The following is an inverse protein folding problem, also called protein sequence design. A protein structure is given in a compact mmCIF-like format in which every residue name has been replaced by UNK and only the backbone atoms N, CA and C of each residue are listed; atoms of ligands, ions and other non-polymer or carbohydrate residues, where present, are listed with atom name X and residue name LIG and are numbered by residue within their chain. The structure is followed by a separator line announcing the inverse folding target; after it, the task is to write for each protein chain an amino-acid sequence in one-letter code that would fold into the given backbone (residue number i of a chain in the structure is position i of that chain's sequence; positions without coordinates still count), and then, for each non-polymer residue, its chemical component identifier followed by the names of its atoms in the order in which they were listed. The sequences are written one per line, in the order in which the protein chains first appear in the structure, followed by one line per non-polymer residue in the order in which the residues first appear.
data_IF_781951840689
#
_entry.id   IF_781951840689
#
_cell.length_a   1.000
_cell.length_b   1.000
_cell.length_c   1.000
_cell.angle_alpha   90.00
_cell.angle_beta   90.00
_cell.angle_gamma   90.00
#
_symmetry.space_group_name_H-M   'P 1'
#
loop_
_entity.id
_entity.type
_entity.pdbx_description
1 polymer ?
#
# COMPACT_ATOMS: atom_id res chain seq x y z
N UNK A 1 -20.12 -8.88 -21.29
CA UNK A 1 -19.27 -8.22 -20.10
C UNK A 1 -19.95 -8.98 -19.14
N UNK A 2 -18.99 -9.69 -18.48
CA UNK A 2 -18.91 -10.37 -17.14
C UNK A 2 -19.64 -9.47 -16.08
N UNK A 3 -20.17 -9.70 -14.99
CA UNK A 3 -21.25 -9.35 -14.43
C UNK A 3 -20.15 -8.42 -12.77
N UNK A 4 -18.75 -9.24 -12.84
CA UNK A 4 -17.99 -9.15 -11.82
C UNK A 4 -17.10 -7.91 -12.96
N UNK A 5 -16.96 -8.06 -14.12
CA UNK A 5 -16.07 -7.17 -14.96
C UNK A 5 -17.15 -5.50 -15.16
N UNK A 6 -18.33 -5.91 -14.87
CA UNK A 6 -19.09 -4.77 -14.94
C UNK A 6 -19.29 -3.58 -13.10
N UNK A 7 -18.84 -4.72 -12.42
CA UNK A 7 -18.74 -3.83 -11.09
C UNK A 7 -17.59 -3.18 -10.83
N UNK A 8 -16.31 -4.03 -11.04
CA UNK A 8 -15.07 -3.74 -11.08
C UNK A 8 -14.84 -2.15 -12.30
N UNK A 9 -15.61 -2.14 -13.37
CA UNK A 9 -15.05 -1.25 -14.32
C UNK A 9 -16.58 0.71 -13.51
N UNK A 10 -17.39 0.05 -13.35
CA UNK A 10 -18.29 0.84 -12.23
C UNK A 10 -17.30 1.54 -11.29
N UNK A 11 -16.54 0.75 -10.65
CA UNK A 11 -15.56 1.42 -9.26
C UNK A 11 -14.51 1.75 -9.87
N UNK A 12 -13.71 1.36 -11.07
CA UNK A 12 -13.05 2.21 -11.43
C UNK A 12 -13.04 3.51 -12.27
N UNK A 13 -14.23 3.83 -12.50
CA UNK A 13 -14.57 4.73 -13.24
C UNK A 13 -14.91 6.22 -12.12
N UNK A 14 -15.05 6.00 -11.05
CA UNK A 14 -15.08 6.88 -10.03
C UNK A 14 -13.49 7.20 -9.36
N UNK A 15 -12.70 8.30 -10.15
CA UNK A 15 -11.43 8.25 -9.34
C UNK A 15 -11.55 8.51 -8.26
N UNK A 16 -10.62 8.35 -7.47
CA UNK A 16 -10.28 8.33 -6.20
C UNK A 16 -8.78 8.19 -6.00
N UNK A 17 -7.77 9.23 -6.29
CA UNK A 17 -6.40 9.14 -6.00
C UNK A 17 -6.32 9.72 -4.30
N UNK A 18 -5.32 9.42 -3.80
CA UNK A 18 -5.21 9.11 -2.12
C UNK A 18 -5.49 10.84 -1.83
N UNK A 19 -5.96 11.23 -0.89
CA UNK A 19 -6.30 12.22 -0.39
C UNK A 19 -7.63 12.83 -1.17
N UNK A 20 -8.53 11.96 -1.93
CA UNK A 20 -9.50 12.32 -2.59
C UNK A 20 -10.72 11.11 -2.93
N UNK A 21 -10.51 10.32 -1.84
CA UNK A 21 -11.59 9.22 -1.98
C UNK A 21 -12.97 9.51 -1.42
N UNK A 22 -13.72 10.68 -1.08
CA UNK A 22 -14.69 10.98 -0.29
C UNK A 22 -15.96 10.37 -1.48
N UNK A 23 -15.61 10.67 -2.92
CA UNK A 23 -16.59 10.00 -3.92
C UNK A 23 -17.29 8.35 -3.68
N UNK A 24 -15.93 7.89 -4.01
CA UNK A 24 -15.53 6.53 -4.27
C UNK A 24 -15.90 5.77 -2.33
N UNK A 25 -15.34 6.53 -1.28
CA UNK A 25 -16.41 6.08 0.13
C UNK A 25 -17.34 5.73 0.13
N UNK A 26 -17.98 7.06 -0.38
CA UNK A 26 -19.72 7.02 -0.42
C UNK A 26 -20.35 6.27 -1.54
N UNK A 27 -19.72 5.75 -2.45
CA UNK A 27 -20.45 4.66 -3.71
C UNK A 27 -20.27 3.30 -2.71
N UNK A 28 -18.62 3.47 -2.24
CA UNK A 28 -18.90 1.59 -1.28
C UNK A 28 -19.34 1.11 0.08
N UNK A 29 -19.99 2.96 0.23
CA UNK A 29 -21.00 2.87 1.77
C UNK A 29 -22.30 2.12 1.05
N UNK A 30 -22.94 3.04 0.11
CA UNK A 30 -23.90 2.90 -0.45
C UNK A 30 -23.78 0.95 -0.99
N UNK A 31 -23.08 0.08 -1.41
CA UNK A 31 -22.97 -0.48 -2.03
C UNK A 31 -22.94 -1.69 -0.46
N UNK A 32 -22.44 -1.78 0.18
CA UNK A 32 -22.50 -2.49 1.25
C UNK A 32 -23.86 -2.20 2.61
N UNK A 33 -24.52 -1.27 2.40
CA UNK A 33 -25.82 -0.85 2.82
C UNK A 33 -26.62 -1.35 1.92
N UNK A 34 -26.65 -1.72 0.69
CA UNK A 34 -27.61 -2.11 0.28
C UNK A 34 -27.09 -3.62 0.07
N UNK A 35 -26.26 -4.78 0.58
CA UNK A 35 -25.72 -5.49 1.34
C UNK A 35 -26.03 -5.91 2.34
N UNK A 36 -26.97 -5.00 3.08
CA UNK A 36 -27.48 -5.36 4.68
C UNK A 36 -26.67 -4.77 5.80
N UNK A 37 -25.33 -4.23 5.29
CA UNK A 37 -24.50 -4.40 6.66
C UNK A 37 -24.92 -2.70 6.93
N UNK A 38 -24.51 -2.70 8.53
CA UNK A 38 -24.31 -1.58 8.97
C UNK A 38 -22.99 -0.56 9.03
N UNK A 39 -23.12 0.35 8.02
CA UNK A 39 -21.90 1.05 7.73
C UNK A 39 -21.22 2.54 8.75
N UNK A 40 -20.42 2.58 9.35
CA UNK A 40 -20.05 3.41 10.25
C UNK A 40 -19.24 4.11 9.41
N UNK A 41 -18.69 5.54 9.12
CA UNK A 41 -17.29 6.40 8.85
C UNK A 41 -16.78 6.36 10.01
N UNK A 42 -15.92 5.56 10.06
CA UNK A 42 -14.50 6.40 11.09
C UNK A 42 -13.83 7.45 9.99
N UNK A 43 -13.68 8.95 11.35
CA UNK A 43 -13.28 9.98 10.43
C UNK A 43 -11.36 10.05 10.70
N UNK A 44 -10.70 10.38 9.68
CA UNK A 44 -9.69 10.16 9.30
C UNK A 44 -8.25 11.28 9.21
N UNK A 45 -8.83 12.40 8.25
CA UNK A 45 -8.25 13.66 8.09
C UNK A 45 -9.57 14.28 7.17
N UNK A 46 -9.98 15.40 7.57
CA UNK A 46 -11.05 16.51 6.73
C UNK A 46 -12.30 15.91 6.86
N UNK A 47 -12.77 15.72 5.40
CA UNK A 47 -14.13 14.32 5.15
C UNK A 47 -13.51 13.46 4.57
N UNK A 48 -12.14 12.57 4.84
CA UNK A 48 -11.87 11.16 4.42
C UNK A 48 -11.80 10.28 5.70
N UNK A 49 -12.63 9.27 5.44
CA UNK A 49 -12.83 8.14 6.14
C UNK A 49 -12.71 6.97 6.14
N UNK A 50 -12.24 6.12 6.92
CA UNK A 50 -12.29 4.60 6.57
C UNK A 50 -13.72 4.18 6.76
N UNK A 51 -14.02 3.17 6.10
CA UNK A 51 -15.44 2.64 6.23
C UNK A 51 -15.64 1.52 6.87
N UNK A 52 -16.37 0.81 7.93
CA UNK A 52 -16.50 0.22 9.04
C UNK A 52 -17.73 -0.34 8.70
N UNK A 53 -17.91 -1.64 7.70
CA UNK A 53 -19.42 -2.20 7.35
C UNK A 53 -19.13 -3.77 8.33
N UNK A 54 -20.19 -3.57 9.42
CA UNK A 54 -20.78 -4.44 10.18
C UNK A 54 -22.20 -5.08 9.54
N UNK A 55 -21.67 -6.49 9.76
CA UNK A 55 -22.85 -7.81 9.87
C UNK A 55 -23.70 -7.52 10.99
N UNK A 56 -25.03 -8.14 11.00
CA UNK A 56 -25.83 -9.01 11.57
C UNK A 56 -25.36 -9.37 12.62
N UNK A 57 -24.79 -8.43 13.85
CA UNK A 57 -24.17 -9.28 14.90
C UNK A 57 -22.53 -9.27 14.99
N UNK A 58 -22.04 -10.03 15.60
CA UNK A 58 -20.36 -10.17 15.70
C UNK A 58 -19.67 -10.72 14.26
N UNK A 59 -18.56 -9.87 13.50
CA UNK A 59 -18.28 -10.50 12.59
C UNK A 59 -17.05 -11.54 12.78
N UNK A 60 -17.20 -12.71 12.42
CA UNK A 60 -16.21 -13.68 12.72
C UNK A 60 -14.68 -13.27 11.71
N UNK A 61 -14.58 -12.92 10.72
CA UNK A 61 -14.05 -12.71 9.91
C UNK A 61 -14.01 -11.13 9.23
N UNK A 62 -13.26 -10.36 8.87
CA UNK A 62 -12.95 -9.21 8.72
C UNK A 62 -11.96 -9.16 7.24
N UNK A 63 -12.70 -8.60 5.86
CA UNK A 63 -12.05 -8.10 4.93
C UNK A 63 -11.62 -6.86 5.02
N UNK A 64 -10.42 -6.72 4.74
CA UNK A 64 -9.87 -5.14 4.50
C UNK A 64 -8.86 -4.88 3.31
N UNK A 65 -9.09 -4.20 2.53
CA UNK A 65 -8.48 -3.14 1.54
C UNK A 65 -8.36 -1.60 1.33
N UNK A 66 -7.76 -0.99 0.76
CA UNK A 66 -7.68 0.32 0.77
C UNK A 66 -8.38 0.80 -0.31
N UNK A 67 -9.22 2.22 -0.48
CA UNK A 67 -9.69 2.77 -1.12
C UNK A 67 -9.17 4.25 -2.02
N UNK A 68 -7.91 4.47 -1.94
CA UNK A 68 -7.40 4.96 -2.69
C UNK A 68 -6.80 4.35 -3.82
N UNK A 69 -6.03 5.24 -4.76
CA UNK A 69 -5.16 4.37 -6.10
C UNK A 69 -4.37 5.40 -6.44
N UNK A 70 -3.16 5.37 -7.08
CA UNK A 70 -2.07 6.21 -7.28
C UNK A 70 -2.93 6.99 -8.82
N UNK A 71 -1.68 8.23 -8.79
CA UNK A 71 -2.31 8.51 -10.04
C UNK A 71 -1.35 8.79 -11.42
N UNK A 72 -2.35 8.50 -12.31
CA UNK A 72 -3.58 9.36 -13.06
C UNK A 72 -4.18 8.56 -12.95
N UNK A 73 -5.48 8.80 -13.16
CA UNK A 73 -7.11 8.62 -13.18
C UNK A 73 -6.49 7.82 -14.92
N UNK A 74 -6.94 6.88 -14.52
CA UNK A 74 -7.16 5.49 -15.79
C UNK A 74 -8.40 5.37 -16.06
N UNK A 75 -9.23 5.64 -17.20
CA UNK A 75 -10.57 4.76 -17.03
C UNK A 75 -10.84 3.49 -17.48
N UNK A 76 -12.06 2.91 -17.13
CA UNK A 76 -11.97 1.31 -17.25
C UNK A 76 -11.99 0.98 -18.67
N UNK A 77 -11.47 0.17 -19.57
CA UNK A 77 -11.47 -0.23 -20.33
C UNK A 77 -11.49 -2.04 -20.61
N UNK A 78 -12.46 -2.61 -21.05
CA UNK A 78 -12.53 -4.04 -21.22
C UNK A 78 -12.51 -4.55 -22.33
N UNK A 79 -11.31 -5.45 -22.18
CA UNK A 79 -11.28 -5.91 -23.71
C UNK A 79 -10.92 -7.90 -23.39
N UNK A 80 -12.42 -8.16 -23.87
CA UNK A 80 -12.10 -9.99 -23.65
C UNK A 80 -12.65 -9.90 -22.18
N UNK A 81 -11.60 -11.01 -22.04
CA UNK A 81 -11.80 -11.25 -20.31
C UNK A 81 -10.46 -10.47 -19.46
N UNK A 82 -10.02 -9.35 -19.96
CA UNK A 82 -9.53 -8.84 -19.08
C UNK A 82 -10.30 -6.60 -19.36
N UNK A 83 -9.90 -6.32 -17.81
CA UNK A 83 -10.49 -5.10 -17.46
C UNK A 83 -8.83 -3.95 -17.65
N UNK A 84 -9.04 -3.37 -17.76
CA UNK A 84 -7.66 -2.02 -17.84
C UNK A 84 -8.48 -0.90 -16.78
N UNK A 85 -7.59 -0.30 -15.97
CA UNK A 85 -7.87 1.07 -15.66
C UNK A 85 -7.34 1.17 -14.10
N UNK A 86 -7.30 2.66 -13.44
CA UNK A 86 -6.70 2.71 -12.64
C UNK A 86 -7.07 1.72 -11.18
N UNK A 87 -6.65 1.08 -10.58
CA UNK A 87 -7.41 0.69 -9.23
C UNK A 87 -7.94 -0.80 -9.85
N UNK A 88 -7.53 -1.22 -11.03
CA UNK A 88 -8.55 -2.16 -11.55
C UNK A 88 -7.44 -3.61 -10.42
N UNK A 89 -6.23 -3.75 -10.72
CA UNK A 89 -5.16 -4.65 -9.99
C UNK A 89 -5.19 -4.10 -8.52
N UNK A 90 -5.20 -2.92 -8.17
CA UNK A 90 -4.93 -2.13 -6.85
C UNK A 90 -5.35 -0.96 -6.42
N UNK A 91 -7.39 -1.26 -5.94
CA UNK A 91 -7.09 -2.65 -5.26
C UNK A 91 -8.74 -2.77 -5.02
N UNK A 92 -9.68 -1.82 -6.39
CA UNK A 92 -10.76 -2.21 -6.60
C UNK A 92 -11.48 -3.52 -6.89
N UNK A 93 -10.64 -4.22 -7.89
CA UNK A 93 -11.09 -5.89 -8.09
C UNK A 93 -10.69 -6.46 -7.17
N UNK A 94 -9.41 -6.69 -6.35
CA UNK A 94 -9.94 -7.09 -4.70
C UNK A 94 -11.02 -6.74 -4.21
N UNK A 95 -11.39 -5.75 -3.79
CA UNK A 95 -12.30 -5.43 -3.04
C UNK A 95 -13.91 -5.90 -3.65
N UNK A 96 -14.11 -6.28 -5.30
CA UNK A 96 -14.95 -6.77 -5.22
C UNK A 96 -15.74 -8.02 -5.51
N UNK A 97 -14.20 -8.99 -5.67
CA UNK A 97 -13.96 -10.37 -5.21
C UNK A 97 -14.53 -10.66 -3.71
N UNK A 98 -13.57 -9.62 -2.88
CA UNK A 98 -14.43 -9.62 -1.33
C UNK A 98 -16.16 -9.55 -1.18
N UNK A 99 -16.68 -8.80 -1.75
CA UNK A 99 -17.91 -8.67 -1.56
C UNK A 99 -18.89 -9.81 -2.10
N UNK A 100 -17.89 -10.63 -3.14
CA UNK A 100 -18.94 -11.93 -3.41
C UNK A 100 -18.51 -13.07 -2.83
N UNK A 101 -17.18 -13.03 -2.43
CA UNK A 101 -16.59 -14.27 -1.36
C UNK A 101 -17.35 -13.81 -0.30
N UNK A 102 -17.73 -12.77 0.65
CA UNK A 102 -18.79 -12.56 1.76
C UNK A 102 -19.92 -12.97 1.96
N UNK A 103 -20.67 -12.92 0.87
CA UNK A 103 -21.95 -13.50 0.20
C UNK A 103 -21.95 -14.80 0.23
N UNK A 104 -20.95 -15.70 -0.70
CA UNK A 104 -20.87 -16.90 -0.08
C UNK A 104 -20.42 -17.51 0.68
N UNK A 105 -19.86 -16.99 1.85
CA UNK A 105 -19.86 -17.03 3.22
C UNK A 105 -20.63 -16.43 4.28
N UNK A 106 -21.74 -16.23 3.92
CA UNK A 106 -22.90 -15.31 4.51
C UNK A 106 -23.69 -16.80 4.56
N UNK A 107 -23.67 -17.37 3.10
CA UNK A 107 -24.75 -18.78 3.16
C UNK A 107 -24.23 -19.80 3.56
N UNK A 108 -23.04 -19.74 4.55
CA UNK A 108 -22.49 -20.63 4.99
C UNK A 108 -22.23 -20.58 6.46
N UNK A 109 -22.79 -19.73 7.19
CA UNK A 109 -23.64 -19.02 8.18
C UNK A 109 -22.15 -18.64 8.37
N UNK A 110 -20.93 -17.56 7.91
CA UNK A 110 -20.35 -17.40 8.57
C UNK A 110 -20.20 -15.42 8.37
N UNK A 111 -20.40 -14.93 8.98
CA UNK A 111 -20.56 -13.77 9.20
C UNK A 111 -19.33 -12.77 9.20
N UNK A 112 -19.14 -12.20 7.74
CA UNK A 112 -18.02 -11.22 7.48
C UNK A 112 -18.25 -9.82 7.99
N UNK A 113 -17.38 -9.11 7.82
CA UNK A 113 -17.35 -7.54 8.08
C UNK A 113 -16.29 -6.91 7.43
N UNK A 114 -16.43 -5.66 7.17
CA UNK A 114 -15.04 -4.85 6.13
C UNK A 114 -14.59 -3.95 6.91
N UNK A 115 -13.56 -3.68 6.70
CA UNK A 115 -12.51 -2.27 7.28
C UNK A 115 -11.80 -1.70 6.09
N UNK A 116 -12.54 -0.86 5.38
CA UNK A 116 -11.69 -0.66 4.47
C UNK A 116 -10.85 0.87 4.75
N UNK A 117 -9.91 0.83 4.20
CA UNK A 117 -9.33 2.14 4.90
C UNK A 117 -8.43 3.24 3.59
N UNK A 118 -8.36 4.48 4.08
CA UNK A 118 -7.69 5.59 3.29
C UNK A 118 -6.74 5.90 3.71
N UNK A 119 -5.68 6.02 2.16
CA UNK A 119 -4.43 6.60 2.52
C UNK A 119 -3.04 5.77 2.20
N UNK A 120 -3.63 4.01 1.98
CA UNK A 120 -2.75 3.10 1.63
C UNK A 120 -1.71 3.72 1.16
N UNK A 121 -1.92 4.16 -0.23
CA UNK A 121 -0.83 4.11 -1.27
C UNK A 121 0.40 5.49 -0.68
N UNK A 122 0.26 6.64 0.25
CA UNK A 122 0.63 7.41 0.76
C UNK A 122 1.79 7.23 2.13
N UNK A 123 0.53 7.43 3.27
CA UNK A 123 1.03 7.70 4.39
C UNK A 123 0.78 6.46 5.13
N UNK A 124 -0.74 5.80 5.08
CA UNK A 124 -1.09 4.56 5.84
C UNK A 124 -2.07 5.17 6.88
N UNK A 125 -2.51 6.53 6.83
CA UNK A 125 -3.41 7.32 7.54
C UNK A 125 -4.23 6.35 8.20
N UNK A 126 -5.20 5.87 7.30
CA UNK A 126 -6.56 4.79 7.24
C UNK A 126 -6.17 3.82 8.70
N UNK A 127 -5.21 3.44 8.18
CA UNK A 127 -4.81 1.95 9.01
C UNK A 127 -4.42 2.26 10.41
N UNK A 128 -3.35 3.53 10.44
CA UNK A 128 -3.24 4.01 11.53
C UNK A 128 -4.62 4.46 12.57
N UNK A 129 -4.77 5.22 12.09
CA UNK A 129 -6.53 5.26 12.85
C UNK A 129 -7.27 4.65 13.05
N UNK A 130 -7.50 3.94 12.55
CA UNK A 130 -8.44 1.93 12.45
C UNK A 130 -7.25 1.39 13.84
N UNK A 131 -6.29 1.18 13.78
CA UNK A 131 -5.56 0.37 14.37
C UNK A 131 -5.36 0.87 16.12
N UNK A 132 -5.63 2.53 15.96
CA UNK A 132 -5.53 3.17 17.32
C UNK A 132 -6.77 3.24 17.93
N UNK A 133 -7.96 3.52 17.14
CA UNK A 133 -9.27 3.61 17.72
C UNK A 133 -10.30 2.46 17.61
N UNK A 134 -9.85 1.32 17.19
CA UNK A 134 -10.63 0.48 16.91
C UNK A 134 -9.94 -0.48 18.04
N UNK A 135 -11.23 -0.89 18.82
CA UNK A 135 -10.89 -2.64 19.72
C UNK A 135 -10.37 -3.75 19.26
N UNK A 136 -9.79 -4.27 19.14
CA UNK A 136 -9.19 -5.22 18.73
C UNK A 136 -10.30 -6.46 19.20
N UNK A 137 -10.72 -7.18 18.32
CA UNK A 137 -12.09 -8.56 18.53
C UNK A 137 -11.24 -9.84 18.02
N UNK A 138 -9.98 -9.57 18.02
CA UNK A 138 -9.18 -11.16 17.54
C UNK A 138 -9.56 -11.78 16.70
N UNK A 139 -10.98 -11.40 15.54
CA UNK A 139 -11.44 -11.90 14.61
C UNK A 139 -10.07 -11.60 13.60
N UNK A 140 -9.89 -13.11 12.61
CA UNK A 140 -8.91 -12.82 11.76
C UNK A 140 -9.14 -11.84 10.81
N UNK A 141 -8.29 -10.93 9.78
CA UNK A 141 -8.57 -10.04 8.36
C UNK A 141 -8.07 -10.81 7.46
N UNK A 142 -8.80 -10.55 6.59
CA UNK A 142 -8.21 -10.88 5.35
C UNK A 142 -7.53 -9.73 4.44
N UNK A 143 -6.65 -9.03 4.16
CA UNK A 143 -5.88 -7.99 4.00
C UNK A 143 -6.03 -8.34 2.10
N UNK A 144 -6.60 -7.59 0.91
CA UNK A 144 -6.96 -7.53 0.17
C UNK A 144 -5.98 -6.78 -0.86
N UNK A 145 -5.01 -7.51 -1.19
CA UNK A 145 -3.60 -6.65 -2.12
C UNK A 145 -3.34 -7.91 -3.32
N UNK A 146 -2.83 -6.89 -4.26
CA UNK A 146 -2.65 -7.75 -5.27
C UNK A 146 -1.29 -8.63 -5.53
N UNK A 147 -1.60 -9.97 -5.35
CA UNK A 147 -0.51 -11.25 -5.07
C UNK A 147 -1.08 -12.51 -5.70
N UNK A 148 -1.80 -12.68 -6.84
CA UNK A 148 -1.91 -12.96 -7.47
C UNK A 148 -3.10 -14.52 -6.74
N UNK A 149 -3.02 -14.19 -6.19
CA UNK A 149 -4.50 -15.06 -5.36
C UNK A 149 -3.50 -16.08 -4.60
N UNK A 150 -1.85 -15.89 -4.25
CA UNK A 150 -1.48 -16.51 -2.96
C UNK A 150 -0.95 -16.01 -1.84
N UNK A 151 -1.33 -16.69 -0.93
CA UNK A 151 -1.24 -15.81 0.77
C UNK A 151 0.28 -15.29 0.79
N UNK A 152 0.19 -14.51 1.28
CA UNK A 152 1.72 -13.64 1.76
C UNK A 152 2.25 -15.01 2.94
N UNK A 153 3.64 -15.07 3.20
CA UNK A 153 3.88 -15.39 4.45
C UNK A 153 4.97 -14.45 4.78
N UNK A 154 5.30 -13.45 4.24
CA UNK A 154 5.93 -12.30 4.67
C UNK A 154 5.46 -11.28 3.64
N UNK A 155 5.77 -9.99 4.08
CA UNK A 155 6.11 -8.94 3.43
C UNK A 155 7.29 -7.97 3.93
N UNK A 156 7.73 -7.04 3.03
CA UNK A 156 9.43 -6.32 3.19
C UNK A 156 8.62 -5.31 3.93
N UNK A 157 9.12 -4.26 4.56
CA UNK A 157 8.97 -2.96 4.98
C UNK A 157 9.14 -1.77 4.30
N UNK A 158 8.74 -0.71 4.31
CA UNK A 158 9.25 0.63 3.85
C UNK A 158 9.86 1.60 4.01
N UNK A 159 10.68 2.40 4.06
CA UNK A 159 11.09 3.53 4.42
C UNK A 159 11.43 4.54 3.48
N UNK A 160 10.61 5.64 3.67
CA UNK A 160 10.33 6.98 2.45
C UNK A 160 11.17 8.12 2.97
N UNK A 161 11.92 8.20 2.63
CA UNK A 161 13.20 9.68 3.41
C UNK A 161 13.38 10.81 2.36
N UNK A 162 13.11 11.78 2.65
CA UNK A 162 13.83 12.88 1.91
C UNK A 162 14.92 13.37 2.97
N UNK A 163 15.63 13.88 1.54
CA UNK A 163 17.11 14.22 1.88
C UNK A 163 17.05 15.61 1.41
N UNK A 164 17.90 16.35 2.17
CA UNK A 164 18.58 18.23 1.63
C UNK A 164 19.74 18.46 1.90
N UNK A 165 19.97 18.63 0.63
CA UNK A 165 21.27 19.26 0.74
C UNK A 165 21.75 20.78 0.68
N UNK A 166 22.03 21.40 1.82
CA UNK A 166 22.83 22.65 1.87
C UNK A 166 23.67 22.92 1.15
N UNK A 167 23.86 24.25 0.38
CA UNK A 167 25.15 25.12 -0.21
C UNK A 167 25.40 26.29 0.08
N UNK A 168 26.06 27.05 -0.44
CA UNK A 168 26.43 28.05 -0.58
C UNK A 168 26.85 28.94 -2.17
N UNK A 169 25.31 30.13 -2.81
CA UNK A 169 25.50 30.12 -3.72
C UNK A 169 26.88 31.15 -4.07
N UNK A 170 27.36 30.59 -5.62
CA UNK A 170 28.56 31.75 -5.41
C UNK A 170 28.91 31.29 -7.18
N UNK A 171 29.03 32.39 -7.91
CA UNK A 171 29.73 32.40 -8.82
C UNK A 171 30.44 31.60 -9.54
N UNK A 172 30.49 30.26 -9.93
CA UNK A 172 31.05 28.89 -10.34
C UNK A 172 32.53 29.21 -10.46
N UNK A 173 33.11 30.31 -11.58
CA UNK A 173 34.42 30.76 -11.58
C UNK A 173 35.31 31.18 -10.53
N UNK A 174 34.31 31.09 -9.31
CA UNK A 174 35.68 31.38 -8.09
C UNK A 174 35.29 29.67 -6.96
N UNK A 175 35.78 28.95 -7.41
CA UNK A 175 35.43 27.57 -6.53
C UNK A 175 35.59 28.10 -4.96
N UNK A 176 36.58 29.11 -4.20
CA UNK A 176 37.15 29.08 -3.06
C UNK A 176 35.23 30.06 -2.20
N UNK A 177 34.60 30.84 -3.38
CA UNK A 177 33.31 31.36 -2.91
C UNK A 177 32.06 30.76 -2.83
N UNK A 178 32.19 29.32 -3.20
CA UNK A 178 30.26 28.71 -3.19
C UNK A 178 30.61 27.05 -2.55
N UNK A 179 29.61 26.67 -2.57
CA UNK A 179 29.61 25.03 -1.70
C UNK A 179 28.41 24.44 -2.80
N UNK A 180 28.69 23.67 -3.43
CA UNK A 180 27.29 22.85 -3.94
C UNK A 180 26.39 22.32 -3.37
N UNK A 181 25.55 22.22 -3.24
CA UNK A 181 24.47 21.63 -2.60
C UNK A 181 24.13 20.26 -3.45
N UNK A 182 24.52 20.05 -4.84
CA UNK A 182 24.21 19.16 -5.89
C UNK A 182 25.49 18.19 -5.46
N UNK A 183 26.80 18.63 -5.03
CA UNK A 183 27.63 18.02 -4.56
C UNK A 183 27.79 16.88 -3.89
N UNK A 184 27.75 17.87 -2.64
CA UNK A 184 27.21 17.10 -1.12
C UNK A 184 25.88 16.12 -1.60
N UNK A 185 24.55 16.36 -1.92
CA UNK A 185 24.08 15.36 -2.23
C UNK A 185 24.63 14.08 -2.92
N UNK A 186 25.13 14.37 -4.11
CA UNK A 186 26.11 13.06 -5.18
C UNK A 186 27.11 12.50 -4.14
N UNK A 187 27.45 12.44 -3.00
CA UNK A 187 28.47 12.04 -2.37
C UNK A 187 27.70 11.21 -1.40
N UNK A 188 26.61 11.65 -0.63
CA UNK A 188 25.53 10.98 -0.10
C UNK A 188 24.93 10.06 -0.78
N UNK A 189 24.72 10.23 -1.59
CA UNK A 189 23.70 9.25 -2.80
C UNK A 189 24.83 7.74 -3.28
N UNK A 190 25.83 8.42 -3.16
CA UNK A 190 26.79 7.13 -3.60
C UNK A 190 27.46 6.42 -2.82
N UNK A 191 27.11 7.09 -1.26
CA UNK A 191 27.59 6.63 -0.11
C UNK A 191 26.42 5.48 0.19
N UNK A 192 25.33 5.74 -0.43
CA UNK A 192 23.78 4.76 0.41
C UNK A 192 23.96 4.19 -0.68
N UNK A 193 24.21 3.78 -2.13
CA UNK A 193 24.58 2.98 -3.44
C UNK A 193 25.23 2.03 -2.58
N UNK A 194 26.39 2.53 -2.00
CA UNK A 194 27.59 1.34 -1.38
C UNK A 194 27.32 0.39 -0.28
N UNK A 195 26.31 1.13 0.57
CA UNK A 195 25.72 0.50 1.48
C UNK A 195 25.86 -0.77 1.83
N UNK A 196 25.97 -1.69 2.64
CA UNK A 196 26.23 -3.49 2.51
C UNK A 196 24.75 -3.77 3.03
N UNK A 197 23.44 -3.16 2.69
CA UNK A 197 22.11 -2.98 3.24
C UNK A 197 21.58 -4.46 3.56
N UNK A 198 21.22 -4.59 4.93
CA UNK A 198 20.58 -6.04 5.61
C UNK A 198 19.77 -6.87 4.53
N UNK A 199 20.41 -8.06 4.63
CA UNK A 199 19.44 -8.68 4.26
C UNK A 199 18.95 -10.05 5.00
N UNK A 200 18.18 -10.55 4.33
CA UNK A 200 17.22 -11.42 4.99
C UNK A 200 16.88 -12.79 4.08
N UNK A 201 16.88 -13.86 5.25
CA UNK A 201 16.74 -15.19 4.35
C UNK A 201 15.51 -15.55 3.11
N UNK A 202 14.28 -14.97 4.07
CA UNK A 202 12.90 -15.20 3.14
C UNK A 202 12.30 -13.75 2.71
N UNK A 203 12.91 -12.54 2.91
CA UNK A 203 12.55 -11.50 2.18
C UNK A 203 13.45 -11.21 1.32
N UNK A 204 14.63 -11.43 1.34
CA UNK A 204 15.63 -10.87 0.22
C UNK A 204 16.22 -9.37 0.82
N UNK A 205 16.81 -9.10 -0.19
CA UNK A 205 17.54 -7.98 0.35
C UNK A 205 16.96 -6.59 0.69
N UNK A 206 17.04 -5.73 1.88
CA UNK A 206 16.88 -4.60 1.66
C UNK A 206 17.35 -4.08 0.36
N UNK A 207 16.31 -3.11 -0.59
CA UNK A 207 16.64 -2.28 -1.72
C UNK A 207 16.05 -0.80 -1.69
N UNK A 208 17.22 -0.01 -2.05
CA UNK A 208 16.86 1.40 -1.96
C UNK A 208 17.18 2.09 -3.32
N UNK A 209 15.98 2.85 -3.23
CA UNK A 209 15.74 3.44 -5.04
C UNK A 209 15.95 4.93 -4.75
N UNK A 210 16.70 5.95 -5.32
CA UNK A 210 16.35 7.20 -5.27
C UNK A 210 15.36 7.75 -6.77
N UNK A 211 13.91 8.02 -5.65
CA UNK A 211 12.97 8.23 -6.74
C UNK A 211 12.91 8.97 -7.33
N UNK A 212 13.63 10.36 -6.66
CA UNK A 212 13.20 11.97 -6.93
C UNK A 212 14.76 12.33 -6.72
N UNK A 213 14.92 13.42 -7.15
CA UNK A 213 16.22 14.34 -7.46
C UNK A 213 15.84 15.34 -7.93
N UNK A 214 16.41 16.72 -7.50
CA UNK A 214 16.18 17.94 -7.78
C UNK A 214 17.18 18.92 -7.57
N UNK A 215 18.15 19.85 -8.40
CA UNK A 215 18.49 20.84 -7.13
C UNK A 215 19.02 22.24 -8.16
N UNK A 216 20.22 23.00 -7.51
CA UNK A 216 20.80 23.99 -8.53
C UNK A 216 19.27 25.22 -9.20
N UNK A 217 20.02 26.07 -9.85
CA UNK A 217 19.32 27.35 -9.92
C UNK A 217 19.97 27.76 -11.57
N UNK A 218 21.02 27.83 -11.49
CA UNK A 218 21.74 27.73 -12.94
C UNK A 218 23.24 27.26 -13.05
N UNK A 219 23.72 26.88 -14.42
CA UNK A 219 24.93 26.19 -14.35
C UNK A 219 26.13 27.26 -13.93
N UNK A 220 26.14 27.97 -13.77
CA UNK A 220 27.09 28.97 -13.58
C UNK A 220 27.25 29.68 -12.45
N UNK A 221 26.27 28.97 -11.36
CA UNK A 221 25.76 29.29 -9.90
C UNK A 221 25.93 28.05 -9.14
N UNK A 222 26.67 27.90 -7.97
CA UNK A 222 26.94 26.81 -7.40
C UNK A 222 25.36 26.68 -6.34
N UNK A 223 24.90 25.65 -6.18
CA UNK A 223 23.74 24.86 -6.10
C UNK A 223 23.53 25.62 -4.25
N UNK A 224 22.86 26.16 -3.87
CA UNK A 224 22.74 26.54 -2.86
C UNK A 224 21.44 25.40 -1.60
N UNK A 225 21.37 24.78 -3.15
CA UNK A 225 20.37 23.33 -2.51
C UNK A 225 20.07 22.24 -3.40
N UNK A 226 19.84 21.13 -2.67
CA UNK A 226 19.43 19.94 -3.85
C UNK A 226 18.94 19.26 -2.61
N UNK A 227 17.59 18.28 -3.34
CA UNK A 227 16.96 17.66 -2.99
C UNK A 227 16.77 16.09 -3.42
N UNK A 228 16.43 15.06 -2.81
CA UNK A 228 16.10 13.78 -3.27
C UNK A 228 15.33 12.99 -2.26
N UNK A 229 14.52 12.42 -2.98
CA UNK A 229 13.78 11.11 -2.09
C UNK A 229 13.75 9.94 -2.39
N UNK A 230 14.41 9.07 -1.19
CA UNK A 230 14.87 7.61 -1.27
C UNK A 230 13.22 6.79 -1.00
N UNK A 231 13.27 5.81 -1.66
CA UNK A 231 12.31 4.56 -1.34
C UNK A 231 13.33 3.70 -1.27
N UNK A 232 12.96 2.86 0.60
CA UNK A 232 13.60 1.62 0.26
C UNK A 232 12.43 0.80 0.94
N UNK A 233 12.74 -0.42 0.17
CA UNK A 233 11.86 -1.88 0.72
C UNK A 233 12.93 -2.71 1.46
N UNK A 234 12.78 -2.65 2.96
CA UNK A 234 13.40 -3.12 3.89
C UNK A 234 12.75 -4.51 4.12
N UNK A 235 14.15 -5.33 4.34
CA UNK A 235 14.29 -6.72 5.32
C UNK A 235 14.83 -6.23 6.48
N UNK A 236 14.96 -5.31 7.23
CA UNK A 236 15.05 -4.82 8.51
C UNK A 236 13.86 -3.79 9.24
N UNK A 237 14.22 -3.15 10.54
CA UNK A 237 13.25 -2.54 10.91
C UNK A 237 13.43 -1.43 10.58
N UNK A 238 12.48 -0.16 9.94
CA UNK A 238 12.77 1.56 9.40
C UNK A 238 13.24 2.18 10.18
N UNK A 239 13.74 1.90 11.75
CA UNK A 239 14.50 2.40 12.35
C UNK A 239 15.41 2.25 12.38
N UNK A 240 16.23 0.96 11.92
CA UNK A 240 17.65 0.27 11.71
C UNK A 240 18.24 0.80 10.60
N UNK A 241 17.44 0.86 9.62
CA UNK A 241 17.51 1.24 8.29
C UNK A 241 17.66 3.25 8.35
N UNK A 242 16.93 4.01 9.04
CA UNK A 242 17.19 5.45 9.00
C UNK A 242 18.43 5.83 9.82
N UNK A 243 18.92 5.23 11.03
CA UNK A 243 19.99 5.19 11.58
C UNK A 243 21.34 4.80 10.96
N UNK A 244 21.19 4.02 9.53
CA UNK A 244 21.98 3.82 8.83
C UNK A 244 22.12 4.84 7.99
N UNK A 245 21.35 5.57 7.63
CA UNK A 245 20.72 6.45 6.66
C UNK A 245 21.77 7.96 7.32
N UNK A 246 21.53 8.01 8.22
CA UNK A 246 22.23 8.93 9.32
C UNK A 246 23.56 9.14 9.39
N UNK A 247 24.19 7.88 9.59
CA UNK A 247 25.25 7.71 9.67
C UNK A 247 25.95 7.98 8.26
N UNK A 248 25.49 7.67 7.17
CA UNK A 248 26.11 8.17 6.39
C UNK A 248 25.85 9.62 5.91
N UNK A 249 25.46 10.74 6.50
CA UNK A 249 25.15 11.55 6.25
C UNK A 249 26.37 12.45 6.25
N UNK A 250 26.96 13.12 5.31
CA UNK A 250 27.64 14.43 5.41
C UNK A 250 27.60 15.48 6.04
N UNK A 251 28.48 16.38 6.52
CA UNK A 251 28.25 18.16 6.41
C UNK A 251 27.32 18.36 5.63
N UNK A 252 25.92 19.16 6.08
CA UNK A 252 25.36 20.03 5.07
C UNK A 252 24.26 18.83 4.57
N UNK A 253 23.59 17.98 5.27
CA UNK A 253 22.89 17.40 4.61
C UNK A 253 21.97 16.60 5.78
N UNK A 254 20.71 17.03 5.01
CA UNK A 254 19.80 16.39 6.16
C UNK A 254 18.88 15.92 5.68
N UNK A 255 17.99 14.60 6.99
CA UNK A 255 17.44 13.45 6.49
C UNK A 255 15.97 13.93 7.17
N UNK A 256 14.66 13.46 6.77
CA UNK A 256 13.22 13.83 6.87
C UNK A 256 12.75 12.01 6.60
N UNK A 257 12.17 11.57 7.59
CA UNK A 257 11.31 10.44 7.70
C UNK A 257 10.14 10.67 7.24
N UNK A 258 9.43 10.53 6.19
CA UNK A 258 8.28 10.74 5.52
C UNK A 258 7.29 9.92 6.03
N UNK A 259 7.31 8.77 5.77
CA UNK A 259 6.95 7.53 6.06
C UNK A 259 7.60 6.22 6.14
N UNK A 260 7.40 5.34 7.03
CA UNK A 260 7.70 3.80 6.78
C UNK A 260 7.11 2.68 7.92
N UNK A 261 7.53 1.75 7.90
CA UNK A 261 6.79 0.41 8.95
C UNK A 261 8.18 -0.69 8.31
N UNK A 262 8.07 -1.25 9.83
CA UNK A 262 8.83 -2.81 9.75
C UNK A 262 8.20 -3.70 9.06
N UNK A 263 9.35 -4.60 8.42
CA UNK A 263 8.77 -5.90 7.53
C UNK A 263 8.13 -6.87 8.40
N UNK A 264 6.87 -7.74 7.76
CA UNK A 264 6.07 -8.96 8.34
C UNK A 264 6.28 -9.77 7.92
N UNK A 265 6.34 -10.69 9.00
CA UNK A 265 6.08 -12.26 9.15
C UNK A 265 4.80 -12.54 9.28
N UNK A 266 3.90 -13.26 8.42
CA UNK A 266 2.64 -13.52 8.02
C UNK A 266 2.73 -15.20 8.30
N UNK A 267 1.41 -15.33 9.10
CA UNK A 267 1.01 -16.87 8.84
C UNK A 267 -0.08 -17.14 7.96
N UNK A 268 0.75 -18.09 6.80
CA UNK A 268 -0.04 -18.56 5.82
C UNK A 268 -0.60 -20.11 6.52
N UNK A 269 -2.44 -19.99 6.04
CA UNK A 269 -2.66 -21.31 6.57
C UNK A 269 -2.11 -22.61 5.75
N UNK A 270 -2.56 -23.51 6.12
CA UNK A 270 -2.08 -24.62 5.32
C UNK A 270 -2.88 -25.12 3.96
N UNK A 271 -2.55 -25.50 2.40
CA UNK A 271 -3.30 -26.13 1.86
C UNK A 271 -3.63 -24.64 0.39
N UNK A 272 -2.77 -23.23 1.49
CA UNK A 272 -3.12 -22.45 0.40
C UNK A 272 -1.36 -22.28 -0.36
N UNK A 273 -1.20 -21.58 -1.60
CA UNK A 273 0.10 -21.72 -2.54
C UNK A 273 0.60 -19.82 -1.80
N UNK A 274 1.38 -19.66 -1.43
CA UNK A 274 2.32 -18.86 -0.09
C UNK A 274 3.06 -18.41 -1.23
N UNK A 275 3.27 -16.82 -1.02
CA UNK A 275 4.30 -15.64 -1.25
C UNK A 275 5.10 -14.95 -0.63
N UNK A 276 6.38 -14.71 -1.09
CA UNK A 276 6.95 -13.42 -0.28
C UNK A 276 6.68 -12.50 -0.90
N UNK A 277 5.93 -11.01 -0.28
CA UNK A 277 5.80 -9.96 -1.25
C UNK A 277 6.35 -9.07 -1.02
N UNK A 278 6.80 -7.84 -2.12
CA UNK A 278 8.10 -7.05 -2.22
C UNK A 278 8.03 -5.63 -1.32
N UNK A 279 7.25 -5.05 -1.51
CA UNK A 279 6.29 -4.10 -0.74
C UNK A 279 5.60 -4.37 0.26
N UNK A 280 5.34 -3.05 0.68
CA UNK A 280 4.36 -2.88 2.07
C UNK A 280 3.28 -3.12 1.67
N UNK A 281 1.98 -3.29 2.83
CA UNK A 281 0.78 -3.05 3.49
C UNK A 281 0.94 -2.56 4.35
N UNK A 282 -0.98 -2.33 4.46
CA UNK A 282 -1.64 -1.88 5.90
C UNK A 282 -1.32 -2.80 6.54
N UNK A 283 -0.94 -4.34 6.75
CA UNK A 283 -0.43 -5.46 7.77
C UNK A 283 -0.13 -4.52 8.84
N UNK A 284 1.22 -4.47 9.08
CA UNK A 284 2.26 -3.73 9.67
C UNK A 284 1.21 -3.01 10.53
N UNK A 285 0.09 -2.00 10.56
CA UNK A 285 -0.66 -1.21 11.39
C UNK A 285 -2.01 -2.32 11.85
N UNK A 286 -2.50 -2.75 11.05
CA UNK A 286 -4.04 -3.52 11.05
C UNK A 286 -3.52 -4.85 11.93
N UNK A 287 -2.42 -5.53 11.97
CA UNK A 287 -2.32 -6.71 13.55
C UNK A 287 -2.16 -6.37 14.39
N UNK A 288 -2.53 -4.78 14.90
CA UNK A 288 -2.83 -4.58 16.24
C UNK A 288 -4.14 -4.66 16.48
N UNK A 289 -4.98 -4.94 15.65
CA UNK A 289 -6.50 -5.35 15.50
C UNK A 289 -7.40 -7.16 15.91
N UNK A 290 -6.06 -7.73 14.89
CA UNK A 290 -6.17 -9.34 14.72
C UNK A 290 -5.36 -10.32 13.84
N UNK A 291 -5.29 -10.94 14.16
CA UNK A 291 -4.46 -12.14 12.85
C UNK A 291 -4.93 -11.36 10.80
N UNK A 292 -3.57 -11.27 10.52
CA UNK A 292 -3.51 -10.65 9.23
C UNK A 292 -3.18 -11.81 8.14
N UNK A 293 -3.81 -11.91 6.92
CA UNK A 293 -3.53 -13.04 6.27
C UNK A 293 -3.90 -12.19 5.29
N UNK A 294 -2.71 -11.86 4.30
CA UNK A 294 -2.58 -10.94 2.94
C UNK A 294 -2.27 -11.90 1.70
N UNK A 295 -3.71 -11.44 0.57
CA UNK A 295 -3.91 -12.44 -0.30
C UNK A 295 -5.51 -11.29 -1.28
N UNK A 296 -4.87 -11.59 -2.43
CA UNK A 296 -5.83 -11.19 -3.20
C UNK A 296 -5.38 -11.27 -4.69
N UNK A 297 -6.40 -11.10 -5.68
CA UNK A 297 -6.60 -10.99 -7.13
C UNK A 297 -5.55 -10.19 -7.58
N UNK A 298 -5.44 -10.16 -9.06
CA UNK A 298 -4.33 -9.07 -9.83
C UNK A 298 -2.82 -9.66 -9.47
N UNK A 299 -2.17 -9.01 -10.27
CA UNK A 299 -0.56 -9.14 -9.76
C UNK A 299 0.17 -7.50 -9.89
N UNK A 300 1.09 -7.66 -8.64
CA UNK A 300 1.45 -6.39 -8.25
C UNK A 300 2.31 -5.81 -9.44
N UNK A 301 2.70 -6.52 -9.96
CA UNK A 301 3.61 -6.24 -11.41
C UNK A 301 3.30 -5.23 -12.49
N UNK A 302 1.94 -5.00 -12.90
CA UNK A 302 1.05 -4.15 -13.22
C UNK A 302 0.22 -2.99 -12.99
N UNK A 303 0.26 -3.16 -11.70
CA UNK A 303 0.07 -1.92 -10.70
C UNK A 303 0.69 -0.49 -10.17
N UNK A 304 0.29 0.22 -10.48
CA UNK A 304 0.96 1.79 -10.82
C UNK A 304 1.43 2.15 -12.01
N UNK A 305 1.00 1.23 -13.00
CA UNK A 305 1.07 1.42 -14.78
C UNK A 305 0.07 2.29 -15.57
N UNK A 306 0.62 2.38 -16.19
CA UNK A 306 -0.03 3.05 -17.41
C UNK A 306 -0.72 1.88 -18.20
N UNK A 307 -0.89 0.90 -17.77
CA UNK A 307 -1.34 -0.68 -18.26
C UNK A 307 -1.77 -1.58 -16.99
N UNK A 308 -2.41 -1.23 -16.12
CA UNK A 308 -3.06 -1.40 -14.48
C UNK A 308 -4.49 -2.48 -15.36
N UNK A 309 -4.26 -3.73 -14.80
CA UNK A 309 -5.70 -4.79 -15.30
C UNK A 309 -5.46 -5.74 -14.31
N UNK A 310 -6.89 -6.07 -14.49
CA UNK A 310 -7.04 -7.31 -14.20
C UNK A 310 -7.64 -8.20 -14.81
N UNK A 311 -7.49 -9.65 -14.61
CA UNK A 311 -8.19 -10.50 -15.24
C UNK A 311 -9.73 -11.11 -14.59
N UNK A 312 -10.48 -11.59 -15.69
CA UNK A 312 -11.52 -11.88 -14.89
C UNK A 312 -11.52 -13.09 -14.22
N UNK A 313 -10.26 -13.92 -14.73
CA UNK A 313 -10.00 -15.41 -13.90
C UNK A 313 -9.22 -15.35 -12.80
N UNK A 314 -8.67 -13.96 -12.47
CA UNK A 314 -7.59 -13.86 -11.03
C UNK A 314 -8.87 -13.12 -10.22
N UNK A 315 -10.14 -12.83 -11.01
CA UNK A 315 -11.23 -12.13 -10.29
C UNK A 315 -12.34 -13.53 -9.59
N UNK A 316 -12.57 -14.47 -9.93
CA UNK A 316 -13.27 -15.65 -9.93
C UNK A 316 -11.95 -16.41 -9.20
N UNK A 317 -10.86 -16.75 -9.37
CA UNK A 317 -9.79 -17.16 -8.13
C UNK A 317 -10.05 -16.93 -6.92
N UNK A 318 -9.78 -15.65 -6.99
CA UNK A 318 -9.88 -15.10 -5.68
C UNK A 318 -11.33 -14.82 -4.66
N UNK A 319 -12.15 -15.05 -5.44
CA UNK A 319 -13.36 -15.22 -4.74
C UNK A 319 -13.60 -16.38 -4.34
N UNK A 320 -13.21 -17.57 -4.92
CA UNK A 320 -12.99 -19.10 -4.18
C UNK A 320 -11.95 -18.98 -3.14
N UNK A 321 -10.54 -18.48 -3.25
CA UNK A 321 -9.47 -18.25 -2.11
C UNK A 321 -9.99 -17.67 -0.90
N UNK A 322 -10.89 -16.90 -1.17
CA UNK A 322 -11.26 -16.10 -0.23
C UNK A 322 -12.78 -16.72 1.20
N UNK A 323 -13.20 -17.07 0.02
CA UNK A 323 -13.87 -18.32 0.72
C UNK A 323 -13.53 -19.73 1.16
N UNK A 324 -12.16 -19.90 0.37
CA UNK A 324 -11.41 -20.53 1.46
C UNK A 324 -10.74 -20.67 2.78
N UNK A 325 -10.08 -19.22 2.64
CA UNK A 325 -9.59 -18.67 3.92
C UNK A 325 -10.92 -18.56 4.70
N UNK A 326 -11.83 -17.95 4.85
CA UNK A 326 -12.87 -17.75 5.47
C UNK A 326 -13.07 -19.05 6.42
N UNK A 327 -12.86 -20.15 5.74
CA UNK A 327 -13.46 -21.50 6.30
C UNK A 327 -12.29 -21.81 6.73
N UNK A 328 -11.28 -21.77 6.33
CA UNK A 328 -10.10 -22.37 6.97
C UNK A 328 -9.31 -21.85 8.18
N UNK A 329 -9.74 -20.18 8.34
CA UNK A 329 -9.25 -19.56 9.67
C UNK A 329 -10.73 -19.12 10.96
N UNK A 330 -11.48 -20.42 10.25
CA UNK A 330 -12.66 -20.50 11.47
C UNK A 330 -12.72 -21.90 11.87
N UNK A 331 -11.94 -22.74 11.93
CA UNK A 331 -11.62 -24.45 11.98
C UNK A 331 -10.95 -24.39 13.04
N UNK A 332 -11.09 -24.88 14.12
CA UNK A 332 -10.54 -25.73 15.07
C UNK A 332 -8.96 -26.20 14.92
#
# INVERSE_FOLDING_TARGET
MSELLRQVAALVEIPSPSGGEVAYAEAVAEILARRGYGVERQPVEGERCNLIARPAGAAQLWFSTHLDVVPPHLPPRVEGTRLYGRGAADTKGPLVAMFEAAARLAERGIRTGFLLVVGEEVDHCGAIVAARELPPDGAPIVLGEPTSNRVAAAQKGMLKVRVVAEGVAGHSAFPDRGVSAIDRLLVFLEAVRREPWPDDPVLGPTTCNVGLISGGVAANVFAPEAHATLMLRLATSAEAAQARLEALCPEGVSLTRISGNDPVRLEAPAGFPTCVVPFNSDASYLSALGPIVLCGPGAIEVAHSDHEHIDLADIEAGIDTYVRLGEALLRD
#
